data_IF_540290722057
#
_entry.id   IF_540290722057
#
_cell.length_a   1.000
_cell.length_b   1.000
_cell.length_c   1.000
_cell.angle_alpha   90.00
_cell.angle_beta   90.00
_cell.angle_gamma   90.00
#
_symmetry.space_group_name_H-M   'P 1'
#
loop_
_entity.id
_entity.type
_entity.pdbx_description
1 polymer ?
#
# COMPACT_ATOMS: atom_id res chain seq x y z
N UNK A 1 17.81 -12.84 35.67
CA UNK A 1 17.85 -11.19 35.83
C UNK A 1 17.27 -12.04 34.29
N UNK A 2 15.83 -11.51 33.63
CA UNK A 2 15.44 -11.67 32.40
C UNK A 2 15.49 -10.21 31.76
N UNK A 3 16.19 -10.41 30.37
CA UNK A 3 16.52 -9.42 29.40
C UNK A 3 15.13 -9.20 28.68
N UNK A 4 14.98 -8.30 28.85
CA UNK A 4 14.14 -7.36 28.12
C UNK A 4 14.07 -7.43 26.79
N UNK A 5 13.65 -8.24 25.90
CA UNK A 5 13.30 -8.36 24.03
C UNK A 5 12.67 -6.83 23.73
N UNK A 6 13.22 -6.39 22.48
CA UNK A 6 12.85 -5.14 21.92
C UNK A 6 11.87 -5.74 21.12
N UNK A 7 10.81 -5.33 21.46
CA UNK A 7 9.29 -5.99 20.38
C UNK A 7 9.40 -5.28 19.02
N UNK A 8 10.05 -4.06 19.19
CA UNK A 8 10.08 -3.10 18.15
C UNK A 8 11.24 -2.69 17.72
N UNK A 9 12.05 -3.87 17.50
CA UNK A 9 13.28 -4.03 17.33
C UNK A 9 13.53 -3.67 15.70
N UNK A 10 13.97 -2.71 15.18
CA UNK A 10 14.38 -2.17 13.35
C UNK A 10 15.59 -2.25 13.09
N UNK A 11 15.93 -3.28 12.22
CA UNK A 11 17.33 -3.64 11.93
C UNK A 11 17.82 -2.99 11.19
N UNK A 12 19.58 -2.66 11.50
CA UNK A 12 19.71 -1.68 10.20
C UNK A 12 19.59 -1.25 9.19
N UNK A 13 19.46 -2.62 8.38
CA UNK A 13 19.42 -2.59 7.07
C UNK A 13 18.08 -2.38 6.51
N UNK A 14 16.48 -3.03 7.65
CA UNK A 14 15.51 -2.18 7.18
C UNK A 14 15.22 -0.47 7.19
N UNK A 15 15.99 0.11 8.02
CA UNK A 15 16.48 1.60 8.51
C UNK A 15 17.47 1.95 6.85
N UNK A 16 18.61 1.57 6.33
CA UNK A 16 18.90 1.81 5.26
C UNK A 16 18.22 1.70 3.86
N UNK A 17 17.39 0.47 4.04
CA UNK A 17 16.47 -0.36 2.74
C UNK A 17 15.25 1.19 2.49
N UNK A 18 15.21 1.58 3.85
CA UNK A 18 13.87 2.90 3.62
C UNK A 18 14.30 3.69 3.80
N UNK A 19 16.06 4.39 4.13
CA UNK A 19 16.29 5.42 3.84
C UNK A 19 16.68 5.64 2.69
N UNK A 20 16.82 4.33 1.65
CA UNK A 20 17.53 3.96 -0.09
C UNK A 20 16.00 4.34 -0.61
N UNK A 21 15.02 4.33 -0.06
CA UNK A 21 13.57 4.31 -1.06
C UNK A 21 12.96 5.39 -0.88
N UNK A 22 13.46 6.26 -0.16
CA UNK A 22 13.32 7.57 -0.01
C UNK A 22 14.26 8.82 -0.87
N UNK A 23 15.21 8.08 -0.89
CA UNK A 23 16.45 8.85 -1.85
C UNK A 23 16.51 8.70 -2.76
N UNK A 24 16.04 7.28 -3.36
CA UNK A 24 15.99 7.51 -4.83
C UNK A 24 14.88 7.25 -5.70
N UNK A 25 15.16 7.94 -6.91
CA UNK A 25 13.68 8.17 -7.60
C UNK A 25 13.20 6.75 -8.04
N UNK A 26 11.73 6.53 -7.92
CA UNK A 26 11.06 6.04 -8.45
C UNK A 26 11.01 4.98 -9.83
N UNK A 27 11.20 4.08 -9.81
CA UNK A 27 11.21 3.71 -11.60
C UNK A 27 9.77 3.46 -12.31
N UNK A 28 10.05 2.88 -12.94
CA UNK A 28 8.67 3.23 -14.09
C UNK A 28 7.17 1.79 -13.51
N UNK A 29 7.69 1.16 -12.78
CA UNK A 29 7.20 -0.18 -12.41
C UNK A 29 6.63 0.23 -11.04
N UNK A 30 7.43 0.83 -10.28
CA UNK A 30 6.87 1.28 -8.85
C UNK A 30 6.22 2.64 -9.15
N UNK A 31 6.40 3.60 -9.74
CA UNK A 31 4.62 4.76 -10.12
C UNK A 31 3.78 3.73 -10.67
N UNK A 32 3.73 2.81 -11.39
CA UNK A 32 2.39 2.23 -11.94
C UNK A 32 1.99 1.43 -10.66
N UNK A 33 2.69 0.55 -9.86
CA UNK A 33 2.36 0.12 -8.67
C UNK A 33 1.48 1.09 -7.49
N UNK A 34 2.27 2.20 -7.45
CA UNK A 34 1.69 3.34 -6.26
C UNK A 34 0.29 3.52 -7.01
N UNK A 35 0.12 4.11 -8.10
CA UNK A 35 -0.87 4.66 -8.85
C UNK A 35 -1.77 3.50 -8.54
N UNK A 36 -1.62 2.14 -9.36
CA UNK A 36 -2.71 1.26 -8.50
C UNK A 36 -3.52 1.30 -7.91
N UNK A 37 -2.51 1.02 -6.79
CA UNK A 37 -2.81 1.12 -5.14
C UNK A 37 -3.93 2.54 -4.59
N UNK A 38 -3.60 3.64 -5.02
CA UNK A 38 -3.82 4.63 -4.86
C UNK A 38 -5.59 4.39 -5.06
N UNK A 39 -5.58 4.02 -6.65
CA UNK A 39 -6.65 4.02 -6.78
C UNK A 39 -8.15 2.75 -6.51
N UNK A 40 -7.11 1.64 -5.93
CA UNK A 40 -7.50 0.85 -5.19
C UNK A 40 -8.12 1.45 -3.59
N UNK A 41 -7.16 2.39 -2.72
CA UNK A 41 -7.60 2.44 -1.60
C UNK A 41 -8.95 3.72 -2.31
N UNK A 42 -8.74 4.63 -2.73
CA UNK A 42 -10.44 5.34 -3.29
C UNK A 42 -11.31 4.51 -3.63
N UNK A 43 -11.11 3.63 -4.46
CA UNK A 43 -12.11 2.56 -4.65
C UNK A 43 -12.97 1.39 -3.41
N UNK A 44 -11.82 1.51 -2.30
CA UNK A 44 -12.42 1.32 -1.46
C UNK A 44 -13.31 2.07 -0.53
N UNK A 45 -12.68 3.48 0.13
CA UNK A 45 -13.11 4.04 0.99
C UNK A 45 -14.28 5.40 0.56
N UNK A 46 -13.95 5.66 -1.22
CA UNK A 46 -14.64 6.64 -1.25
C UNK A 46 -15.39 5.96 -2.69
N UNK A 47 -16.24 4.76 -3.32
CA UNK A 47 -16.89 4.56 -4.40
C UNK A 47 -17.88 5.23 -4.31
N UNK A 48 -18.14 5.84 -5.25
CA UNK A 48 -19.88 6.55 -6.06
C UNK A 48 -20.68 5.54 -6.25
N UNK A 49 -21.86 5.84 -6.25
CA UNK A 49 -22.84 5.04 -6.66
C UNK A 49 -22.74 4.54 -8.14
N UNK A 50 -22.57 5.45 -9.14
CA UNK A 50 -22.14 4.72 -10.69
C UNK A 50 -20.81 4.01 -10.66
N UNK A 51 -19.76 3.74 -9.53
CA UNK A 51 -19.06 2.98 -9.47
C UNK A 51 -19.01 1.70 -8.75
N UNK A 52 -20.42 1.43 -7.80
CA UNK A 52 -20.41 0.58 -7.51
C UNK A 52 -21.78 -0.38 -8.31
N UNK A 53 -22.80 0.42 -9.20
CA UNK A 53 -23.34 -0.07 -9.78
C UNK A 53 -23.17 -0.74 -11.51
N UNK A 54 -21.50 -0.44 -11.97
CA UNK A 54 -20.99 -0.99 -12.51
C UNK A 54 -20.12 -2.21 -12.45
N UNK A 55 -20.47 -2.29 -11.42
CA UNK A 55 -19.81 -3.76 -10.53
C UNK A 55 -20.97 -4.74 -10.20
N UNK A 56 -22.17 -4.71 -10.23
CA UNK A 56 -22.90 -4.79 -9.34
C UNK A 56 -23.15 -6.56 -10.32
N UNK A 57 -22.50 -7.60 -9.99
CA UNK A 57 -22.57 -9.06 -10.88
C UNK A 57 -23.59 -9.67 -9.90
N UNK A 58 -24.38 -9.26 -9.64
CA UNK A 58 -25.13 -10.08 -8.94
C UNK A 58 -26.64 -9.17 -9.13
N UNK A 59 -26.99 -8.33 -9.90
CA UNK A 59 -28.27 -7.82 -10.11
C UNK A 59 -28.93 -8.67 -11.38
N UNK A 60 -27.95 -9.29 -12.35
CA UNK A 60 -28.08 -10.22 -13.31
C UNK A 60 -28.27 -11.77 -13.07
N UNK A 61 -28.27 -11.91 -11.68
CA UNK A 61 -29.25 -13.07 -11.59
C UNK A 61 -30.17 -13.18 -11.00
#
# INVERSE_FOLDING_TARGET
MMKKIDTSYVSPLDKFLAELDKNTKKSVSQKKEIEKYARIARLRDHATQEEVAERALWEEM
#
